data_IF_463933998819
#
_entry.id   IF_463933998819
#
_cell.length_a   1.000
_cell.length_b   1.000
_cell.length_c   1.000
_cell.angle_alpha   90.00
_cell.angle_beta   90.00
_cell.angle_gamma   90.00
#
_symmetry.space_group_name_H-M   'P 1'
#
loop_
_entity.id
_entity.type
_entity.pdbx_description
1 polymer ?
#
# COMPACT_ATOMS: atom_id res chain seq x y z
N UNK A 1 29.00 9.55 -13.96
CA UNK A 1 28.12 8.60 -13.19
C UNK A 1 27.72 10.03 -11.87
N UNK A 2 26.94 10.41 -11.92
CA UNK A 2 26.68 11.54 -10.65
C UNK A 2 26.37 11.25 -9.43
N UNK A 3 27.53 11.01 -8.26
CA UNK A 3 27.27 10.87 -7.00
C UNK A 3 25.61 11.09 -6.49
N UNK A 4 24.98 10.30 -6.13
CA UNK A 4 23.83 10.24 -5.51
C UNK A 4 23.89 10.43 -3.71
N UNK A 5 24.12 10.82 -3.36
CA UNK A 5 24.29 11.14 -1.70
C UNK A 5 22.85 11.39 -0.69
N UNK A 6 23.33 10.34 0.04
CA UNK A 6 21.72 10.09 0.71
C UNK A 6 21.80 11.72 1.68
N UNK A 7 20.49 11.97 1.63
CA UNK A 7 20.27 13.40 2.54
C UNK A 7 18.92 13.00 3.29
N UNK A 8 19.22 13.91 4.88
CA UNK A 8 18.56 13.59 5.69
C UNK A 8 16.97 13.71 5.52
N UNK A 9 16.38 13.21 5.77
CA UNK A 9 15.14 13.89 6.11
C UNK A 9 14.65 14.85 7.15
N UNK A 10 13.89 16.21 6.32
CA UNK A 10 13.78 16.85 7.26
C UNK A 10 12.33 17.58 7.81
N UNK A 11 11.78 17.17 9.02
CA UNK A 11 10.43 17.66 9.19
C UNK A 11 9.86 18.40 9.33
N UNK A 12 9.04 19.20 9.14
CA UNK A 12 8.29 20.30 9.61
C UNK A 12 6.80 20.48 10.32
N UNK A 13 6.60 21.37 11.03
CA UNK A 13 5.10 21.32 11.13
C UNK A 13 4.20 21.73 10.02
N UNK A 14 2.66 21.08 10.49
CA UNK A 14 1.73 21.08 9.42
C UNK A 14 2.40 20.43 7.99
N UNK A 15 3.13 20.00 7.39
CA UNK A 15 3.73 19.09 6.27
C UNK A 15 2.53 18.65 5.60
N UNK A 16 1.87 18.38 4.48
CA UNK A 16 1.27 17.16 3.28
C UNK A 16 1.69 16.10 3.21
N UNK A 17 1.09 15.17 2.91
CA UNK A 17 2.00 13.80 3.49
C UNK A 17 2.27 13.88 1.58
N UNK A 18 2.14 14.53 0.91
CA UNK A 18 2.93 14.49 -0.63
C UNK A 18 5.13 15.53 -0.52
N UNK A 19 4.66 16.31 0.83
CA UNK A 19 5.70 16.89 0.87
C UNK A 19 6.85 15.87 2.03
N UNK A 20 5.80 15.76 2.64
CA UNK A 20 6.81 14.24 3.60
C UNK A 20 7.05 13.02 2.24
N UNK A 21 6.62 12.67 1.53
CA UNK A 21 6.98 11.80 0.78
C UNK A 21 8.11 12.03 0.05
N UNK A 22 8.03 13.81 -0.61
CA UNK A 22 9.21 14.08 -0.82
C UNK A 22 10.40 13.76 -0.42
N UNK A 23 10.57 14.43 1.01
CA UNK A 23 11.47 14.18 2.02
C UNK A 23 11.81 13.05 2.19
N UNK A 24 11.13 12.03 2.07
CA UNK A 24 11.30 9.93 2.01
C UNK A 24 12.14 9.97 0.78
N UNK A 25 12.20 11.10 -0.24
CA UNK A 25 12.85 10.29 -1.86
C UNK A 25 14.28 11.15 -1.58
N UNK A 26 14.45 12.22 -1.21
CA UNK A 26 15.77 12.71 -0.41
C UNK A 26 16.86 11.72 0.37
N UNK A 27 16.34 10.96 0.84
CA UNK A 27 16.73 9.79 1.65
C UNK A 27 16.91 8.59 0.71
N UNK A 28 16.29 8.29 -0.52
CA UNK A 28 16.11 7.27 -1.73
C UNK A 28 16.67 6.21 -1.06
N UNK A 29 16.94 5.60 -0.03
CA UNK A 29 16.70 4.01 0.22
C UNK A 29 16.10 3.45 1.26
N UNK A 30 15.98 2.14 1.12
CA UNK A 30 15.10 1.40 2.52
C UNK A 30 13.41 1.71 1.97
N UNK A 31 12.92 1.71 3.06
CA UNK A 31 11.45 1.92 2.45
C UNK A 31 10.85 3.06 2.21
N UNK A 32 11.73 4.06 2.77
CA UNK A 32 11.51 5.40 2.98
C UNK A 32 11.40 5.69 1.20
N UNK A 33 12.59 6.01 0.18
CA UNK A 33 13.09 6.08 -1.00
C UNK A 33 12.47 4.83 -1.73
N UNK A 34 11.83 4.06 -1.74
CA UNK A 34 10.93 2.96 -2.08
C UNK A 34 9.60 3.17 -2.02
N UNK A 35 8.79 3.80 -1.30
CA UNK A 35 7.37 4.52 -1.41
C UNK A 35 7.40 6.00 -2.05
N UNK A 36 8.69 6.42 -2.13
CA UNK A 36 8.84 7.66 -2.46
C UNK A 36 8.75 7.11 -4.17
N UNK A 37 9.80 6.59 -4.77
CA UNK A 37 10.02 6.38 -5.73
C UNK A 37 8.73 5.57 -6.79
N UNK A 38 7.56 4.66 -5.84
CA UNK A 38 6.09 4.36 -5.92
C UNK A 38 5.35 5.14 -6.42
N UNK A 39 5.55 6.50 -5.87
CA UNK A 39 4.13 7.33 -6.00
C UNK A 39 4.84 8.32 -7.24
N UNK A 40 6.08 8.83 -7.30
CA UNK A 40 6.46 8.92 -8.39
C UNK A 40 6.13 7.89 -9.89
N UNK A 41 5.74 6.76 -9.79
CA UNK A 41 5.49 5.97 -10.77
C UNK A 41 4.37 5.53 -11.02
N UNK A 42 3.63 5.68 -9.82
CA UNK A 42 2.37 6.10 -10.21
C UNK A 42 1.81 7.07 -10.44
N UNK A 43 2.03 8.23 -10.52
CA UNK A 43 2.09 9.71 -10.93
C UNK A 43 2.32 9.49 -12.19
N UNK A 44 3.45 9.17 -13.02
CA UNK A 44 3.81 8.92 -14.56
C UNK A 44 2.68 7.82 -14.69
N UNK A 45 2.12 6.97 -14.43
CA UNK A 45 0.99 5.54 -14.74
C UNK A 45 -0.26 7.14 -15.40
N UNK A 46 -0.42 7.72 -13.91
CA UNK A 46 -1.72 8.46 -14.09
C UNK A 46 -1.75 9.68 -15.67
N UNK A 47 -0.39 10.39 -15.64
CA UNK A 47 -0.36 11.15 -16.46
C UNK A 47 -0.65 10.31 -17.99
N UNK A 48 0.06 9.59 -18.06
CA UNK A 48 0.18 8.83 -19.24
C UNK A 48 -0.78 8.45 -19.42
N UNK A 49 -1.97 8.49 -18.84
CA UNK A 49 -3.69 7.29 -19.16
C UNK A 49 -3.31 6.08 -18.68
N UNK A 50 -2.08 5.74 -18.43
CA UNK A 50 -2.23 4.25 -18.32
C UNK A 50 -3.32 3.04 -17.50
N UNK A 51 -3.14 1.44 -18.00
CA UNK A 51 -4.45 1.17 -17.75
C UNK A 51 -3.68 0.29 -16.66
N UNK A 52 -4.30 0.49 -15.31
CA UNK A 52 -3.52 0.36 -14.05
C UNK A 52 -3.95 -1.00 -13.33
N UNK A 53 -2.94 -1.83 -13.32
CA UNK A 53 -3.20 -3.58 -12.64
C UNK A 53 -2.71 -3.22 -11.47
N UNK A 54 -3.42 -3.42 -10.47
CA UNK A 54 -2.78 -3.94 -8.59
C UNK A 54 -2.90 -5.40 -8.99
N UNK A 55 -1.72 -5.62 -8.22
CA UNK A 55 -1.74 -7.49 -7.72
C UNK A 55 -1.74 -6.91 -6.23
N UNK A 56 -2.62 -7.66 -5.76
CA UNK A 56 -3.18 -8.33 -4.31
C UNK A 56 -2.87 -9.60 -3.84
N UNK A 57 -1.63 -10.16 -3.30
CA UNK A 57 -0.71 -11.31 -2.75
C UNK A 57 -1.10 -10.76 -1.07
N UNK A 58 -0.63 -12.04 -0.49
CA UNK A 58 -0.62 -12.23 0.86
C UNK A 58 -2.15 -12.35 1.42
N UNK A 59 -2.32 -12.06 2.85
CA UNK A 59 -3.67 -11.85 3.66
C UNK A 59 -4.04 -10.45 3.75
N UNK A 60 -4.13 -9.79 2.79
CA UNK A 60 -4.27 -8.15 2.81
C UNK A 60 -5.92 -8.00 3.64
N UNK A 61 -6.97 -8.25 3.21
CA UNK A 61 -8.34 -8.19 4.31
C UNK A 61 -8.13 -8.57 5.42
N UNK A 62 -7.66 -9.94 5.82
CA UNK A 62 -7.42 -10.31 7.01
C UNK A 62 -6.10 -9.25 7.82
N UNK A 63 -5.48 -8.58 7.30
CA UNK A 63 -4.47 -7.26 7.23
C UNK A 63 -5.33 -5.99 7.66
N UNK A 64 -6.16 -5.91 7.62
CA UNK A 64 -7.25 -4.77 7.50
C UNK A 64 -7.32 -3.67 6.46
N UNK A 65 -6.86 -4.30 5.07
CA UNK A 65 -6.60 -3.06 4.10
C UNK A 65 -7.45 -3.42 3.20
N UNK A 66 -8.91 -3.93 3.80
CA UNK A 66 -10.30 -4.12 3.04
C UNK A 66 -10.35 -2.75 2.31
N UNK A 67 -10.83 -2.09 3.22
CA UNK A 67 -11.35 -0.48 2.38
C UNK A 67 -10.56 0.34 1.51
N UNK A 68 -8.89 -0.07 2.16
CA UNK A 68 -7.91 0.26 0.73
C UNK A 68 -8.63 -0.12 -0.58
N UNK A 69 -8.25 -1.13 -0.52
CA UNK A 69 -9.11 -1.65 -1.91
C UNK A 69 -10.22 -1.53 -2.63
N UNK A 70 -11.28 -1.30 -1.77
CA UNK A 70 -12.68 -1.32 -1.72
C UNK A 70 -12.29 0.39 -2.50
N UNK A 71 -11.42 1.54 -1.81
CA UNK A 71 -11.69 3.01 -2.14
C UNK A 71 -11.14 2.73 -3.37
N UNK A 72 -9.72 1.97 -3.52
CA UNK A 72 -9.27 2.05 -4.82
C UNK A 72 -10.14 1.79 -5.80
N UNK A 73 -11.17 0.72 -6.36
CA UNK A 73 -12.00 0.72 -6.76
C UNK A 73 -13.25 1.42 -7.10
N UNK A 74 -13.39 2.10 -6.38
CA UNK A 74 -14.74 3.07 -5.84
C UNK A 74 -13.95 4.43 -6.49
N UNK A 75 -13.04 4.73 -6.28
CA UNK A 75 -12.48 6.01 -6.87
C UNK A 75 -11.28 6.10 -8.01
N UNK A 76 -11.77 4.97 -8.94
CA UNK A 76 -10.79 4.50 -9.99
C UNK A 76 -9.81 4.64 -9.91
N UNK A 77 -9.16 4.18 -8.36
CA UNK A 77 -7.36 4.77 -8.50
C UNK A 77 -6.96 3.61 -9.37
N UNK A 78 -7.46 2.40 -9.68
CA UNK A 78 -6.95 1.12 -10.19
C UNK A 78 -7.66 0.55 -11.27
N UNK A 79 -7.33 -0.34 -12.46
CA UNK A 79 -8.46 -0.44 -13.34
C UNK A 79 -8.77 -1.84 -13.29
N UNK A 80 -7.82 -2.71 -12.75
CA UNK A 80 -7.91 -4.69 -13.04
C UNK A 80 -7.41 -4.48 -11.24
N UNK A 81 -7.98 -5.24 -11.23
CA UNK A 81 -7.27 -5.99 -9.34
C UNK A 81 -7.29 -7.12 -9.88
N UNK A 82 -6.07 -7.72 -9.35
CA UNK A 82 -4.96 -9.38 -9.53
C UNK A 82 -4.83 -9.80 -7.88
N UNK A 83 -5.90 -10.92 -7.62
CA UNK A 83 -5.93 -11.33 -6.41
C UNK A 83 -5.99 -12.77 -6.18
N UNK A 84 -5.99 -13.59 -4.94
CA UNK A 84 -6.17 -14.87 -4.51
C UNK A 84 -7.04 -15.18 -4.24
N UNK A 85 -8.08 -16.04 -4.12
CA UNK A 85 -9.29 -16.24 -3.95
C UNK A 85 -9.21 -16.40 -2.66
N UNK A 86 -8.54 -16.19 -1.69
CA UNK A 86 -8.22 -16.22 -0.36
C UNK A 86 -8.61 -15.13 0.39
N UNK A 87 -8.33 -13.79 -0.41
CA UNK A 87 -8.65 -12.39 -0.12
C UNK A 87 -9.76 -12.25 -0.52
N UNK A 88 -10.48 -12.77 -1.89
CA UNK A 88 -12.30 -13.01 -2.16
C UNK A 88 -13.04 -13.45 -0.78
N UNK A 89 -12.77 -14.67 0.06
CA UNK A 89 -13.63 -15.13 0.50
C UNK A 89 -13.09 -14.36 2.41
N UNK A 90 -11.76 -13.67 2.30
CA UNK A 90 -12.14 -13.16 3.74
C UNK A 90 -12.81 -12.10 3.66
N UNK A 91 -13.16 -11.04 2.12
CA UNK A 91 -13.80 -10.03 2.30
C UNK A 91 -15.21 -10.82 2.30
N UNK A 92 -16.03 -11.44 1.55
CA UNK A 92 -17.04 -12.33 2.48
C UNK A 92 -17.54 -12.60 3.28
N UNK A 93 -16.16 -13.15 4.14
CA UNK A 93 -16.76 -13.34 5.64
C UNK A 93 -16.85 -11.82 6.25
N UNK A 94 -16.61 -11.23 6.01
CA UNK A 94 -16.47 -9.69 7.04
C UNK A 94 -17.71 -8.97 6.53
N UNK A 95 -18.09 -9.66 4.82
CA UNK A 95 -19.83 -8.54 4.43
C UNK A 95 -20.96 -9.34 5.26
N UNK A 96 -20.62 -10.56 5.44
CA UNK A 96 -21.41 -11.21 5.70
C UNK A 96 -21.83 -11.35 7.72
N UNK A 97 -21.05 -10.25 8.69
CA UNK A 97 -21.29 -9.53 9.58
C UNK A 97 -20.32 -10.30 10.69
N UNK A 98 -19.13 -11.37 10.22
CA UNK A 98 -17.85 -11.90 10.77
C UNK A 98 -16.77 -10.94 10.61
N UNK A 99 -15.71 -11.19 11.66
CA UNK A 99 -14.67 -9.95 11.53
C UNK A 99 -13.71 -10.78 11.95
N UNK A 100 -12.13 -10.53 11.67
CA UNK A 100 -10.65 -10.71 11.61
C UNK A 100 -10.13 -9.92 13.37
N UNK A 101 -9.79 -11.20 14.19
CA UNK A 101 -9.50 -10.98 15.25
C UNK A 101 -7.50 -10.92 15.14
N UNK A 102 -6.96 -9.85 16.09
CA UNK A 102 -5.66 -9.35 16.10
C UNK A 102 -5.29 -11.05 16.87
N UNK A 103 -4.44 -11.76 16.45
CA UNK A 103 -4.21 -12.92 17.50
C UNK A 103 -2.66 -12.55 17.90
N UNK A 104 -2.22 -13.73 18.65
CA UNK A 104 -0.78 -13.61 19.12
C UNK A 104 0.12 -14.25 18.38
N UNK A 105 1.37 -14.06 17.49
CA UNK A 105 2.44 -15.04 16.74
C UNK A 105 2.91 -16.66 17.68
N UNK A 106 2.51 -16.81 18.88
CA UNK A 106 3.17 -17.86 19.83
C UNK A 106 1.75 -18.23 20.51
N UNK A 107 0.70 -18.73 19.64
CA UNK A 107 -0.35 -19.42 19.82
C UNK A 107 -0.11 -20.91 20.15
N UNK A 108 -0.07 -22.03 20.75
CA UNK A 108 -0.27 -23.12 20.79
C UNK A 108 -1.28 -23.71 19.66
N UNK A 109 -0.66 -23.77 18.30
CA UNK A 109 -1.64 -24.98 17.69
C UNK A 109 -2.49 -26.17 17.86
N UNK A 110 -1.59 -26.83 18.60
CA UNK A 110 -1.85 -28.44 19.03
C UNK A 110 -3.02 -28.81 20.12
N UNK A 111 -3.51 -27.83 20.24
CA UNK A 111 -5.07 -28.12 21.27
C UNK A 111 -5.93 -29.05 20.80
#
# INVERSE_FOLDING_TARGET
>A
MMEKRVKHIELKPEMRVDELVEEMGKSGVFSAGRVAKAVEIYHEMLKAGSTIFMGVGGAMVPGGLRRVLTQAINEELVNVIVTTGANVTHDLIEAFGGYHARGEALVDDAG
#
